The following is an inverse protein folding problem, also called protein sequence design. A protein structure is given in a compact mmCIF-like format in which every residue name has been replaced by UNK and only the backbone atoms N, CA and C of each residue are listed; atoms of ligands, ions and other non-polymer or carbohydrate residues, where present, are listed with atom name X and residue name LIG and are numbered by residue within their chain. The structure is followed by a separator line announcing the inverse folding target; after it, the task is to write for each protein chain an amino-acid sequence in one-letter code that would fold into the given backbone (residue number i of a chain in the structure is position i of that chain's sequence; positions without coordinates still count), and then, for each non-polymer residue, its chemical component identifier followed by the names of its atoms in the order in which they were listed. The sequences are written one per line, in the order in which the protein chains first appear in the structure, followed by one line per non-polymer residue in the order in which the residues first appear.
data_IF_337358035693
#
_entry.id   IF_337358035693
#
_cell.length_a   1.000
_cell.length_b   1.000
_cell.length_c   1.000
_cell.angle_alpha   90.00
_cell.angle_beta   90.00
_cell.angle_gamma   90.00
#
_symmetry.space_group_name_H-M   'P 1'
#
loop_
_entity.id
_entity.type
_entity.pdbx_description
1 polymer ?
#
# COMPACT_ATOMS: atom_id res chain seq x y z
N UNK A 1 -33.18 -7.16 11.24
CA UNK A 1 -31.81 -7.11 9.70
C UNK A 1 -32.80 -6.71 9.17
N UNK A 2 -32.92 -5.94 7.92
CA UNK A 2 -33.56 -5.53 6.03
C UNK A 2 -32.53 -6.85 5.60
N UNK A 3 -33.58 -7.05 4.82
CA UNK A 3 -32.57 -8.34 3.56
C UNK A 3 -31.38 -7.68 2.83
N UNK A 4 -31.48 -6.16 2.68
CA UNK A 4 -30.50 -5.38 2.27
C UNK A 4 -28.88 -5.68 2.93
N UNK A 5 -29.41 -5.40 4.30
CA UNK A 5 -28.50 -5.28 5.31
C UNK A 5 -27.69 -6.90 5.01
N UNK A 6 -28.54 -8.01 5.03
CA UNK A 6 -28.15 -9.48 5.42
C UNK A 6 -27.37 -9.70 3.56
N UNK A 7 -27.67 -9.06 2.47
CA UNK A 7 -27.38 -9.54 1.03
C UNK A 7 -25.72 -8.60 1.60
N UNK A 8 -25.84 -7.45 1.53
CA UNK A 8 -24.67 -6.87 1.77
C UNK A 8 -23.20 -7.26 2.31
N UNK A 9 -23.74 -7.75 3.74
CA UNK A 9 -22.86 -8.71 4.55
C UNK A 9 -22.55 -9.85 4.24
N UNK A 10 -23.30 -11.12 3.57
CA UNK A 10 -23.00 -12.01 3.15
C UNK A 10 -22.14 -11.68 2.05
N UNK A 11 -22.30 -10.84 0.64
CA UNK A 11 -21.53 -10.59 0.49
C UNK A 11 -19.56 -9.96 0.44
N UNK A 12 -20.00 -9.00 1.16
CA UNK A 12 -18.85 -8.75 2.01
C UNK A 12 -17.86 -10.51 2.91
N UNK A 13 -18.67 -11.03 3.59
CA UNK A 13 -18.00 -12.25 3.72
C UNK A 13 -17.78 -13.21 2.94
N UNK A 14 -18.30 -13.61 1.54
CA UNK A 14 -17.83 -14.21 0.48
C UNK A 14 -16.81 -13.44 0.32
N UNK A 15 -16.42 -12.68 -0.24
CA UNK A 15 -14.96 -11.95 -0.68
C UNK A 15 -13.99 -12.04 0.29
N UNK A 16 -13.87 -12.03 1.65
CA UNK A 16 -12.93 -12.54 2.53
C UNK A 16 -12.83 -13.64 2.63
N UNK A 17 -13.87 -14.21 2.40
CA UNK A 17 -13.25 -15.52 2.71
C UNK A 17 -12.46 -16.60 0.73
N UNK A 18 -13.03 -15.95 -0.07
CA UNK A 18 -11.94 -15.97 -1.50
C UNK A 18 -10.49 -15.71 -1.22
N UNK A 19 -10.38 -14.03 -0.53
CA UNK A 19 -9.42 -14.04 -0.35
C UNK A 19 -8.27 -14.90 0.60
N UNK A 20 -9.00 -14.97 1.31
CA UNK A 20 -8.61 -16.09 2.60
C UNK A 20 -7.91 -17.19 1.57
N UNK A 21 -8.65 -17.78 0.88
CA UNK A 21 -8.76 -18.94 -0.09
C UNK A 21 -7.52 -18.55 -0.59
N UNK A 22 -7.71 -17.60 -1.51
CA UNK A 22 -6.78 -17.84 -2.94
C UNK A 22 -5.38 -16.71 -2.83
N UNK A 23 -5.04 -16.32 -1.83
CA UNK A 23 -4.15 -15.44 -1.24
C UNK A 23 -3.56 -15.64 -0.17
N UNK A 24 -4.11 -17.26 0.77
CA UNK A 24 -2.95 -17.23 1.75
C UNK A 24 -1.28 -17.35 1.47
N UNK A 25 -1.45 -18.37 0.64
CA UNK A 25 -0.11 -17.99 0.20
C UNK A 25 1.28 -16.97 -0.17
N UNK A 26 0.72 -16.02 -0.74
CA UNK A 26 1.04 -14.75 -0.35
C UNK A 26 1.20 -14.35 0.40
N UNK A 27 0.10 -14.30 1.28
CA UNK A 27 0.50 -13.43 2.87
C UNK A 27 1.38 -14.30 3.44
N UNK A 28 1.71 -15.26 3.54
CA UNK A 28 2.87 -16.35 3.93
C UNK A 28 3.69 -15.67 3.78
N UNK A 29 4.44 -15.48 2.33
CA UNK A 29 5.50 -15.02 1.48
C UNK A 29 5.82 -13.76 1.51
N UNK A 30 4.82 -12.83 2.04
CA UNK A 30 5.04 -11.18 2.36
C UNK A 30 5.13 -11.05 3.71
N UNK A 31 4.73 -12.04 4.54
CA UNK A 31 4.88 -12.19 6.56
C UNK A 31 6.28 -12.74 6.46
N UNK A 32 6.38 -13.75 5.89
CA UNK A 32 8.27 -14.31 5.79
C UNK A 32 9.45 -12.96 5.56
N UNK A 33 8.98 -12.40 4.29
CA UNK A 33 9.44 -11.64 3.57
C UNK A 33 9.56 -9.98 4.55
N UNK A 34 8.82 -9.99 4.92
CA UNK A 34 8.87 -8.20 6.33
C UNK A 34 9.91 -9.19 7.68
N UNK A 35 9.24 -10.11 7.95
CA UNK A 35 9.89 -10.76 8.89
C UNK A 35 11.35 -11.21 8.62
N UNK A 36 11.93 -11.32 7.77
CA UNK A 36 13.22 -11.27 7.42
C UNK A 36 14.06 -10.09 7.00
N UNK A 37 13.06 -9.05 6.66
CA UNK A 37 13.66 -7.62 6.76
C UNK A 37 13.63 -7.14 8.00
N UNK A 38 12.88 -6.92 8.94
CA UNK A 38 13.01 -6.84 10.80
C UNK A 38 14.02 -7.18 11.07
N UNK A 39 14.30 -8.95 11.09
CA UNK A 39 15.29 -9.44 11.42
C UNK A 39 16.92 -8.39 11.35
N UNK A 40 16.84 -8.19 10.27
CA UNK A 40 17.61 -7.44 9.85
C UNK A 40 17.95 -6.02 9.97
N UNK A 41 17.41 -5.45 10.63
CA UNK A 41 17.14 -4.02 11.13
C UNK A 41 16.48 -3.07 10.02
N UNK A 42 15.72 -3.77 8.84
CA UNK A 42 14.83 -3.38 7.95
C UNK A 42 13.72 -2.63 8.45
N UNK A 43 13.16 -2.11 7.85
CA UNK A 43 11.44 -1.23 7.79
C UNK A 43 10.64 -1.72 7.10
N UNK A 44 9.16 -1.44 7.14
CA UNK A 44 7.96 -1.67 6.34
C UNK A 44 7.47 -0.39 5.91
N UNK A 45 7.94 0.47 5.10
CA UNK A 45 8.00 1.24 4.06
C UNK A 45 5.98 1.38 3.37
N UNK A 46 5.55 1.97 3.82
CA UNK A 46 3.75 1.70 3.42
C UNK A 46 3.72 3.15 2.41
N UNK A 47 3.81 2.62 1.24
CA UNK A 47 3.78 4.09 0.33
C UNK A 47 1.83 4.00 -0.47
N UNK A 48 0.79 4.82 -0.79
CA UNK A 48 -0.02 4.86 -1.25
C UNK A 48 -0.34 6.63 -0.95
N UNK A 49 -1.55 6.99 -1.79
CA UNK A 49 -2.10 8.04 -2.14
C UNK A 49 -3.90 8.09 -1.92
N UNK A 50 -4.14 9.46 -1.79
CA UNK A 50 -5.44 8.99 -0.89
C UNK A 50 -5.59 8.79 0.00
N UNK A 51 -6.62 7.85 -0.03
CA UNK A 51 -7.24 6.68 1.02
C UNK A 51 -5.99 5.51 0.71
N UNK A 52 -6.17 5.29 0.15
CA UNK A 52 -4.97 3.33 -0.17
C UNK A 52 -3.50 3.94 1.15
N UNK A 53 -3.35 5.50 1.12
CA UNK A 53 -2.53 6.01 2.32
C UNK A 53 -2.56 5.52 4.08
N UNK A 54 -4.00 5.41 4.22
CA UNK A 54 -4.48 5.19 5.22
C UNK A 54 -4.15 3.81 5.88
N UNK A 55 -3.72 3.05 5.03
CA UNK A 55 -3.48 1.65 5.47
C UNK A 55 -2.31 1.80 6.19
N UNK A 56 -1.34 2.90 5.81
CA UNK A 56 0.02 3.08 6.49
C UNK A 56 -0.31 3.36 7.71
N UNK A 57 -0.87 4.81 7.93
CA UNK A 57 -1.28 5.53 9.27
C UNK A 57 -2.02 4.29 9.67
N UNK A 58 -2.90 3.55 9.85
CA UNK A 58 -3.37 2.65 10.41
C UNK A 58 -2.09 1.40 10.90
N UNK A 59 -1.36 1.45 10.45
CA UNK A 59 -0.10 0.20 10.81
C UNK A 59 0.79 0.67 11.79
N UNK A 60 0.85 1.80 11.57
CA UNK A 60 2.05 2.73 12.46
C UNK A 60 1.62 3.52 14.16
N UNK A 61 2.29 3.41 14.86
CA UNK A 61 1.71 3.58 16.05
C UNK A 61 0.90 4.09 17.19
N UNK A 62 -0.28 2.55 16.64
CA UNK A 62 -0.90 2.54 17.62
C UNK A 62 -0.87 0.90 18.33
N UNK A 63 -1.85 0.73 19.54
CA UNK A 63 -1.34 -0.50 20.17
C UNK A 63 -1.82 -1.46 19.04
N UNK A 64 -1.30 -2.70 19.16
CA UNK A 64 -0.73 -4.01 18.51
C UNK A 64 -0.76 -3.53 16.55
N UNK A 65 -0.04 -2.15 16.71
CA UNK A 65 0.46 -1.88 15.33
C UNK A 65 1.74 -2.29 15.36
N UNK A 66 2.18 -2.71 14.21
CA UNK A 66 4.08 -2.95 13.85
C UNK A 66 4.91 -2.09 13.79
N UNK A 67 6.12 -2.06 14.89
CA UNK A 67 6.74 -1.37 15.22
C UNK A 67 7.85 -1.18 14.16
N UNK A 68 8.10 -1.59 13.30
CA UNK A 68 9.00 -1.30 11.94
C UNK A 68 8.00 -1.07 11.00
N UNK A 69 7.02 -0.45 11.11
CA UNK A 69 5.62 0.41 9.93
C UNK A 69 6.29 1.41 9.69
N UNK A 70 6.42 2.14 8.38
CA UNK A 70 6.90 3.35 8.18
C UNK A 70 5.88 4.02 7.47
N UNK A 71 4.95 4.77 7.68
CA UNK A 71 4.01 5.22 6.51
C UNK A 71 4.94 6.33 5.99
N UNK A 72 4.52 5.98 4.21
CA UNK A 72 5.08 7.64 3.50
C UNK A 72 4.29 8.33 3.67
N UNK A 73 5.37 9.56 4.29
CA UNK A 73 3.41 10.92 4.27
C UNK A 73 4.25 12.23 3.55
N UNK A 74 2.89 12.34 2.96
CA UNK A 74 3.72 13.68 2.11
C UNK A 74 2.15 14.15 1.75
N UNK A 75 1.86 15.31 1.92
CA UNK A 75 0.76 16.22 1.52
C UNK A 75 0.28 16.13 0.28
N UNK A 76 0.95 16.25 -0.79
CA UNK A 76 0.92 16.23 -1.94
C UNK A 76 -0.03 14.79 -2.25
N UNK A 77 0.56 13.82 -1.26
CA UNK A 77 -0.07 12.10 -1.35
C UNK A 77 -2.02 11.97 -0.70
N UNK A 78 -1.67 13.57 -0.43
CA UNK A 78 -3.15 13.33 0.93
C UNK A 78 -4.05 14.00 0.81
N UNK A 79 -5.32 14.43 1.46
CA UNK A 79 -6.42 15.22 1.07
C UNK A 79 -6.36 16.47 1.87
N UNK A 80 -5.32 16.99 1.97
CA UNK A 80 -5.04 18.23 2.87
C UNK A 80 -5.42 19.41 1.61
N UNK A 81 -4.87 19.06 0.26
CA UNK A 81 -4.77 20.59 -0.38
C UNK A 81 -6.35 19.81 -1.42
N UNK A 82 -7.03 19.49 -0.77
CA UNK A 82 -8.26 19.17 -1.45
C UNK A 82 -8.49 18.18 -2.56
N UNK A 83 -9.62 17.12 -2.51
CA UNK A 83 -9.51 16.18 -3.12
C UNK A 83 -9.27 16.09 -4.86
N UNK A 84 -9.95 17.03 -5.76
CA UNK A 84 -9.33 17.21 -6.65
C UNK A 84 -7.54 17.49 -7.01
N UNK A 85 -7.14 17.92 -6.14
CA UNK A 85 -6.29 18.39 -6.35
C UNK A 85 -5.27 17.39 -5.69
N UNK A 86 -5.53 16.41 -5.05
CA UNK A 86 -5.19 14.90 -4.68
C UNK A 86 -4.99 13.80 -6.00
N UNK A 87 -6.63 14.03 -6.59
CA UNK A 87 -6.59 13.62 -8.10
C UNK A 87 -5.66 13.95 -9.01
N UNK A 88 -5.53 14.91 -9.35
CA UNK A 88 -4.67 15.21 -10.07
C UNK A 88 -2.93 14.89 -10.07
N UNK A 89 -2.68 15.13 -8.56
CA UNK A 89 -1.31 14.97 -7.91
C UNK A 89 -0.63 13.50 -7.97
N UNK A 90 -1.79 12.50 -8.15
CA UNK A 90 -1.18 11.43 -8.49
C UNK A 90 -1.00 10.90 -9.63
N UNK A 91 -1.38 11.90 -10.28
CA UNK A 91 -0.70 11.66 -11.75
C UNK A 91 -0.28 12.43 -12.29
N UNK A 92 0.70 13.14 -11.47
CA UNK A 92 1.82 13.94 -11.58
C UNK A 92 3.33 13.57 -11.77
N UNK A 93 4.12 13.43 -12.76
CA UNK A 93 5.65 12.90 -12.71
C UNK A 93 6.23 13.71 -11.98
N UNK A 94 6.62 12.47 -10.58
CA UNK A 94 8.09 12.98 -9.94
C UNK A 94 7.02 13.22 -8.72
N UNK A 95 6.12 12.71 -8.19
CA UNK A 95 5.50 13.18 -7.05
C UNK A 95 6.11 11.75 -5.72
N UNK A 96 6.12 10.37 -6.44
CA UNK A 96 6.61 9.28 -5.50
C UNK A 96 7.87 9.73 -5.11
N UNK A 97 9.04 10.03 -6.09
CA UNK A 97 10.46 10.28 -6.17
C UNK A 97 10.29 11.41 -5.38
N UNK A 98 9.62 12.77 -4.99
CA UNK A 98 9.78 13.85 -4.19
C UNK A 98 9.34 13.23 -2.61
N UNK A 99 8.09 12.40 -2.58
CA UNK A 99 7.37 11.79 -1.47
C UNK A 99 8.58 10.71 -0.73
N UNK A 100 9.03 9.98 -1.67
CA UNK A 100 10.07 8.82 -1.17
C UNK A 100 11.68 9.09 -0.83
N UNK A 101 11.85 10.45 -1.37
CA UNK A 101 13.30 11.38 -1.37
C UNK A 101 13.27 11.25 0.21
N UNK A 102 11.92 11.64 1.02
CA UNK A 102 12.11 11.88 2.45
C UNK A 102 12.92 11.15 3.21
N UNK A 103 12.63 9.68 2.85
CA UNK A 103 13.40 8.95 3.47
C UNK A 103 14.41 8.30 2.84
N UNK A 104 15.23 7.39 4.08
CA UNK A 104 16.61 6.86 3.95
C UNK A 104 16.21 5.35 3.88
N UNK A 105 15.23 4.93 2.15
CA UNK A 105 15.09 3.58 2.08
C UNK A 105 16.12 2.98 1.56
N UNK A 106 16.73 1.47 1.85
CA UNK A 106 17.54 0.87 1.41
C UNK A 106 17.10 -0.44 0.89
N UNK A 107 18.46 -1.33 0.20
CA UNK A 107 17.89 -2.51 0.03
C UNK A 107 17.52 -3.47 1.71
N UNK A 108 17.67 -3.33 2.51
CA UNK A 108 17.29 -3.94 3.66
C UNK A 108 16.13 -4.00 4.14
N UNK A 109 15.06 -2.59 3.74
CA UNK A 109 13.84 -2.18 3.66
C UNK A 109 12.48 -3.34 2.81
N UNK A 110 11.53 -2.89 3.07
CA UNK A 110 10.35 -3.40 2.01
C UNK A 110 9.62 -1.87 2.07
N UNK A 111 9.40 -1.79 0.30
CA UNK A 111 8.58 -0.88 0.19
C UNK A 111 7.00 -1.77 0.03
N UNK A 112 5.88 -1.83 0.75
CA UNK A 112 4.50 -1.61 0.36
C UNK A 112 4.20 -0.52 -0.40
N UNK A 113 3.55 -1.15 -2.08
CA UNK A 113 2.70 -0.01 -2.41
C UNK A 113 1.45 -0.45 -2.20
N UNK A 114 0.36 -0.03 -1.90
CA UNK A 114 -1.00 0.10 -2.06
C UNK A 114 -1.85 1.40 -2.83
N UNK A 115 -2.28 0.50 -4.10
CA UNK A 115 -2.91 1.02 -4.63
C UNK A 115 -4.25 0.21 -5.65
N UNK A 116 -5.17 0.31 -5.54
CA UNK A 116 -6.78 -0.19 -5.72
C UNK A 116 -6.32 -0.68 -7.44
N UNK A 117 -6.12 0.42 -8.08
CA UNK A 117 -5.94 0.43 -9.43
C UNK A 117 -4.66 -0.12 -9.88
N UNK A 118 -3.45 0.22 -8.88
CA UNK A 118 -2.02 0.20 -9.58
C UNK A 118 -1.88 0.65 -10.87
N UNK A 119 -2.51 1.64 -11.36
CA UNK A 119 -2.08 1.83 -13.14
C UNK A 119 -1.87 3.40 -12.96
N UNK A 120 -2.33 4.37 -11.60
CA UNK A 120 -1.69 5.96 -11.49
C UNK A 120 -0.30 6.08 -11.44
N UNK A 121 0.30 6.94 -11.62
CA UNK A 121 1.59 7.45 -12.54
C UNK A 121 2.46 7.06 -10.35
N UNK A 122 1.85 7.63 -9.40
CA UNK A 122 2.72 7.94 -8.26
C UNK A 122 2.79 6.39 -7.96
N UNK A 123 2.15 4.95 -7.72
CA UNK A 123 2.56 3.78 -7.43
C UNK A 123 3.34 2.74 -8.58
N UNK A 124 3.31 3.57 -9.76
CA UNK A 124 3.91 2.83 -10.73
C UNK A 124 5.52 3.60 -10.50
N UNK A 125 5.63 4.90 -10.23
CA UNK A 125 6.80 5.71 -9.93
C UNK A 125 7.66 4.90 -8.84
N UNK A 126 6.77 4.92 -7.99
CA UNK A 126 7.07 4.22 -6.64
C UNK A 126 7.87 2.56 -7.19
N UNK A 127 7.46 2.06 -7.53
CA UNK A 127 7.70 0.72 -7.58
C UNK A 127 9.26 0.79 -9.16
N UNK A 128 9.15 1.29 -9.63
CA UNK A 128 10.50 1.69 -10.67
C UNK A 128 11.68 2.08 -10.01
N UNK A 129 11.06 3.07 -9.00
CA UNK A 129 12.05 3.94 -7.88
C UNK A 129 12.95 2.69 -7.18
N UNK A 130 11.93 2.09 -6.37
CA UNK A 130 12.18 0.50 -5.42
C UNK A 130 13.54 -0.38 -6.16
N UNK A 131 12.40 -0.55 -7.54
CA UNK A 131 13.40 -1.85 -8.77
C UNK A 131 14.85 -1.16 -9.04
N UNK A 132 14.60 0.32 -9.15
CA UNK A 132 16.54 0.93 -9.56
C UNK A 132 17.53 0.90 -8.19
N UNK A 133 16.91 0.59 -6.90
CA UNK A 133 17.07 0.50 -6.23
C UNK A 133 17.71 -0.22 -5.28
N UNK A 134 17.04 -1.66 -6.16
CA UNK A 134 17.00 -2.88 -5.46
C UNK A 134 16.72 -3.28 -3.94
N UNK A 135 15.35 -2.43 -3.91
CA UNK A 135 14.60 -2.54 -2.97
C UNK A 135 13.41 -3.45 -3.23
N UNK A 136 13.08 -4.28 -1.81
CA UNK A 136 12.04 -5.65 -1.85
C UNK A 136 10.85 -4.61 -2.10
N UNK A 137 9.66 -5.14 -2.61
CA UNK A 137 8.24 -4.19 -2.99
C UNK A 137 7.77 -5.48 -2.55
N UNK A 138 6.37 -5.27 -2.03
CA UNK A 138 5.06 -5.88 -2.26
C UNK A 138 4.02 -4.92 -2.55
N UNK A 139 3.05 -5.12 -3.73
CA UNK A 139 2.03 -4.58 -4.12
C UNK A 139 0.63 -4.93 -3.41
N UNK A 140 0.03 -4.03 -2.89
CA UNK A 140 -1.15 -4.45 -2.70
C UNK A 140 -2.32 -3.80 -3.57
N UNK A 141 -2.77 -4.77 -4.19
CA UNK A 141 -3.86 -4.01 -6.00
C UNK A 141 -4.83 -4.95 -5.93
N UNK A 142 -5.72 -4.37 -6.57
CA UNK A 142 -6.88 -5.44 -7.33
C UNK A 142 -6.55 -5.59 -8.84
N UNK A 143 -5.70 -7.05 -9.10
CA UNK A 143 -5.03 -6.90 -10.02
C UNK A 143 -6.49 -7.54 -11.68
N UNK A 144 -7.71 -7.70 -10.67
CA UNK A 144 -9.03 -7.76 -12.01
C UNK A 144 -9.11 -5.90 -12.44
N UNK A 145 -9.11 -5.47 -11.29
CA UNK A 145 -9.27 -3.81 -11.61
C UNK A 145 -8.03 -3.19 -12.51
N UNK A 146 -6.71 -3.31 -11.84
CA UNK A 146 -5.78 -3.03 -12.95
C UNK A 146 -5.85 -3.11 -14.83
N UNK A 147 -6.29 -4.78 -14.75
CA UNK A 147 -6.56 -5.07 -15.76
C UNK A 147 -7.54 -4.77 -16.71
N UNK A 148 -8.73 -3.77 -16.55
CA UNK A 148 -9.57 -3.28 -16.99
C UNK A 148 -9.58 -1.64 -16.84
N UNK A 149 -8.58 -0.93 -15.83
CA UNK A 149 -8.36 0.30 -15.84
C UNK A 149 -7.30 0.83 -17.29
#
# INVERSE_FOLDING_TARGET
MSKLTRSYSSKINSILKKILKEEEKKFLQCAKLISKSYKKGGQLYIFGTGHSRLLGEESFHRAGGFAAACPIRDDDLSFKKGARKATALERTPNIAKKALAKYKITSKDILMIVSNSGVNHAPVEAALIAKKKKIKTISLTSVKYSKQA
#
